data_IF_951670949783
#
_entry.id   IF_951670949783
#
_cell.length_a   1.000
_cell.length_b   1.000
_cell.length_c   1.000
_cell.angle_alpha   90.00
_cell.angle_beta   90.00
_cell.angle_gamma   90.00
#
_symmetry.space_group_name_H-M   'P 1'
#
loop_
_entity.id
_entity.type
_entity.pdbx_description
1 polymer ?
#
# COMPACT_ATOMS: atom_id res chain seq x y z
N UNK A 1 1.16 34.37 37.17
CA UNK A 1 1.33 32.32 36.42
C UNK A 1 2.37 33.07 35.88
N UNK A 2 3.42 32.42 36.38
CA UNK A 2 4.93 32.63 35.91
C UNK A 2 4.93 31.89 34.46
N UNK A 3 5.28 32.67 33.11
CA UNK A 3 5.51 32.27 32.40
C UNK A 3 6.14 31.32 31.60
N UNK A 4 5.82 29.83 31.68
CA UNK A 4 6.52 28.46 31.01
C UNK A 4 7.43 28.80 29.72
N UNK A 5 8.71 28.46 30.10
CA UNK A 5 10.09 28.47 29.74
C UNK A 5 9.48 28.42 27.58
N UNK A 6 10.09 29.36 26.54
CA UNK A 6 10.23 28.95 25.67
C UNK A 6 10.78 27.87 25.08
N UNK A 7 11.51 26.83 25.65
CA UNK A 7 12.06 26.06 25.41
C UNK A 7 12.44 24.76 26.41
N UNK A 8 12.28 23.81 26.25
CA UNK A 8 12.28 22.69 27.26
C UNK A 8 13.29 21.55 26.77
N UNK A 9 14.43 21.75 27.05
CA UNK A 9 15.98 20.75 26.87
C UNK A 9 15.30 19.23 27.89
N UNK A 10 15.40 18.16 27.15
CA UNK A 10 15.58 16.93 27.73
C UNK A 10 17.35 16.77 28.45
N UNK A 11 17.52 16.27 29.51
CA UNK A 11 18.61 15.98 29.84
C UNK A 11 19.52 15.38 29.36
N UNK A 12 20.49 15.45 28.79
CA UNK A 12 21.33 14.62 28.18
C UNK A 12 22.92 14.31 29.41
N UNK A 13 22.77 13.14 29.78
CA UNK A 13 24.11 12.47 30.88
C UNK A 13 25.01 12.80 29.79
N UNK A 14 26.14 13.42 30.16
CA UNK A 14 27.51 13.61 29.71
C UNK A 14 27.86 11.59 29.01
N UNK A 15 27.64 10.57 29.42
CA UNK A 15 27.90 9.45 28.92
C UNK A 15 26.94 9.20 28.15
N UNK A 16 25.99 9.68 27.66
CA UNK A 16 25.58 9.65 26.45
C UNK A 16 25.52 10.50 25.35
N UNK A 17 26.50 11.14 25.79
CA UNK A 17 27.13 11.91 24.68
C UNK A 17 28.03 11.31 23.60
N UNK A 18 29.41 10.13 24.01
CA UNK A 18 29.48 9.32 23.21
C UNK A 18 29.19 8.53 22.65
N UNK A 19 27.28 7.79 22.63
CA UNK A 19 27.25 7.79 21.85
C UNK A 19 26.49 8.41 20.03
N UNK A 20 26.06 9.51 20.75
CA UNK A 20 25.74 10.81 19.41
C UNK A 20 26.72 10.89 18.57
N UNK A 21 28.06 11.40 19.20
CA UNK A 21 29.39 11.62 18.05
C UNK A 21 29.41 10.43 17.76
N UNK A 22 29.86 9.49 18.59
CA UNK A 22 30.25 8.42 17.81
C UNK A 22 29.11 7.21 16.97
N UNK A 23 27.77 7.51 16.68
CA UNK A 23 26.92 7.47 15.99
C UNK A 23 26.60 6.00 16.14
N UNK A 24 25.90 5.28 17.38
CA UNK A 24 26.52 4.46 18.16
C UNK A 24 24.43 4.16 18.11
N UNK A 25 23.66 5.17 17.59
CA UNK A 25 22.44 4.54 17.58
C UNK A 25 21.90 3.28 16.64
N UNK A 26 21.11 2.52 17.14
CA UNK A 26 20.75 1.66 16.65
C UNK A 26 18.90 1.20 16.62
N UNK A 27 18.25 1.24 15.40
CA UNK A 27 17.35 1.47 15.39
C UNK A 27 16.91 -0.35 15.75
N UNK A 28 16.01 -0.52 16.90
CA UNK A 28 15.70 -1.17 17.41
C UNK A 28 14.73 -2.93 16.23
N UNK A 29 15.19 -4.32 15.73
CA UNK A 29 15.27 -4.97 14.85
C UNK A 29 13.73 -5.21 15.20
N UNK A 30 13.13 -5.22 14.25
CA UNK A 30 11.75 -5.67 14.17
C UNK A 30 10.92 -7.13 14.94
N UNK A 31 12.14 -7.89 15.24
CA UNK A 31 12.03 -8.79 16.02
C UNK A 31 12.14 -8.40 17.64
N UNK A 32 12.73 -7.56 17.74
CA UNK A 32 13.26 -7.02 19.38
C UNK A 32 11.83 -5.76 19.53
N UNK A 33 10.62 -5.78 18.75
CA UNK A 33 9.58 -4.79 19.26
C UNK A 33 9.21 -6.04 20.48
N UNK A 34 8.15 -5.49 21.40
CA UNK A 34 7.14 -6.03 22.57
C UNK A 34 5.50 -6.65 21.53
N UNK A 35 5.41 -6.22 20.64
CA UNK A 35 4.64 -5.91 19.98
C UNK A 35 4.93 -6.71 18.04
N UNK A 36 4.28 -7.87 17.83
CA UNK A 36 4.68 -8.51 16.55
C UNK A 36 4.36 -7.73 15.38
N UNK A 37 3.31 -6.86 15.78
CA UNK A 37 2.26 -5.86 15.04
C UNK A 37 3.33 -4.32 14.41
N UNK A 38 4.11 -3.97 15.82
CA UNK A 38 4.18 -2.74 15.86
C UNK A 38 4.84 -2.03 14.80
N UNK A 39 5.69 -2.79 14.31
CA UNK A 39 6.66 -2.56 12.74
C UNK A 39 5.85 -3.06 11.06
N UNK A 40 4.54 -3.04 11.49
CA UNK A 40 3.87 -3.91 10.16
C UNK A 40 3.30 -2.32 9.49
N UNK A 41 3.86 -1.73 8.22
CA UNK A 41 2.62 -1.25 7.35
C UNK A 41 1.17 -0.66 7.53
N UNK A 42 0.66 0.04 8.16
CA UNK A 42 -0.72 0.14 7.43
C UNK A 42 -1.40 0.03 6.66
N UNK A 43 -2.14 -0.69 6.01
CA UNK A 43 -2.87 -0.96 4.61
C UNK A 43 -3.93 -0.78 4.70
N UNK A 44 -4.62 0.50 4.93
CA UNK A 44 -5.98 0.60 4.62
C UNK A 44 -6.61 0.81 3.40
N UNK A 45 -6.12 1.25 2.32
CA UNK A 45 -6.29 1.36 1.02
C UNK A 45 -4.94 0.96 -0.22
N UNK A 46 -5.61 0.38 -0.92
CA UNK A 46 -4.31 0.19 -2.07
C UNK A 46 -3.78 1.43 -2.95
N UNK A 47 -5.03 2.58 -2.66
CA UNK A 47 -4.50 4.00 -3.62
C UNK A 47 -5.94 5.08 -3.34
N UNK A 48 -5.47 5.80 -3.34
CA UNK A 48 -6.35 6.99 -2.90
C UNK A 48 -7.74 7.23 -4.22
N UNK A 49 -8.91 6.94 -3.37
CA UNK A 49 -10.00 6.77 -4.87
C UNK A 49 -9.78 7.90 -5.88
N UNK A 50 -9.58 8.91 -5.92
CA UNK A 50 -9.04 9.97 -6.97
C UNK A 50 -7.69 9.35 -7.71
N UNK A 51 -6.97 8.26 -7.14
CA UNK A 51 -6.40 8.02 -8.30
C UNK A 51 -6.86 7.05 -8.89
N UNK A 52 -7.18 5.90 -8.06
CA UNK A 52 -7.93 4.95 -8.36
C UNK A 52 -9.04 5.45 -9.71
N UNK A 53 -9.48 6.55 -9.35
CA UNK A 53 -10.61 6.80 -10.48
C UNK A 53 -9.41 7.58 -12.29
N UNK A 54 -8.47 7.80 -11.72
CA UNK A 54 -7.48 8.48 -12.78
C UNK A 54 -6.73 7.10 -13.27
N UNK A 55 -6.48 6.11 -12.66
CA UNK A 55 -6.07 5.21 -13.18
C UNK A 55 -7.31 4.18 -14.29
N UNK A 56 -8.17 4.15 -13.72
CA UNK A 56 -9.14 3.86 -14.58
C UNK A 56 -9.31 4.24 -15.88
N UNK A 57 -9.53 5.24 -15.88
CA UNK A 57 -9.51 6.54 -16.67
C UNK A 57 -8.78 6.50 -18.50
N UNK A 58 -6.85 6.16 -17.64
CA UNK A 58 -5.86 6.10 -18.43
C UNK A 58 -5.49 4.87 -18.95
N UNK A 59 -5.98 3.63 -18.10
CA UNK A 59 -6.19 2.25 -18.66
C UNK A 59 -7.17 1.80 -19.62
N UNK A 60 -8.57 2.44 -19.82
CA UNK A 60 -9.62 1.78 -20.18
C UNK A 60 -9.03 2.45 -21.78
N UNK A 61 -9.05 3.30 -22.35
CA UNK A 61 -8.86 3.32 -23.71
C UNK A 61 -7.59 2.07 -24.20
N UNK A 62 -7.12 2.05 -23.52
CA UNK A 62 -6.44 0.59 -24.03
C UNK A 62 -6.83 -0.47 -24.01
N UNK A 63 -7.71 -1.16 -22.79
CA UNK A 63 -8.03 -2.19 -22.73
C UNK A 63 -9.22 -2.11 -23.81
N UNK A 64 -10.30 -0.98 -23.78
CA UNK A 64 -10.83 -0.99 -24.84
C UNK A 64 -10.51 -1.58 -26.48
N UNK A 65 -9.92 -0.97 -26.93
CA UNK A 65 -9.26 -1.50 -28.04
C UNK A 65 -8.77 -2.71 -27.64
N UNK A 66 -8.03 -3.62 -26.49
CA UNK A 66 -7.46 -4.96 -26.62
C UNK A 66 -8.91 -6.11 -26.83
N UNK A 67 -9.70 -5.22 -26.12
CA UNK A 67 -11.35 -5.95 -26.60
C UNK A 67 -12.12 -6.18 -27.70
N UNK A 68 -12.06 -5.00 -28.15
CA UNK A 68 -12.39 -5.25 -29.18
C UNK A 68 -11.59 -5.68 -30.17
N UNK A 69 -10.28 -5.63 -30.28
CA UNK A 69 -9.91 -6.59 -30.98
C UNK A 69 -9.61 -8.13 -31.02
N UNK A 70 -10.07 -8.77 -29.96
CA UNK A 70 -10.12 -9.60 -29.28
C UNK A 70 -12.00 -10.49 -29.88
N UNK A 71 -12.89 -9.49 -30.41
CA UNK A 71 -13.94 -9.66 -31.06
C UNK A 71 -13.62 -10.74 -32.31
N UNK A 72 -14.83 -11.37 -32.66
CA UNK A 72 -14.76 -12.04 -33.75
C UNK A 72 -15.34 -11.27 -34.62
N UNK A 73 -15.37 -11.75 -36.43
CA UNK A 73 -14.96 -10.42 -37.31
C UNK A 73 -16.75 -10.54 -37.32
N UNK A 74 -17.45 -11.30 -37.33
CA UNK A 74 -18.93 -10.73 -37.75
C UNK A 74 -19.32 -9.81 -36.20
N UNK A 75 -18.76 -10.16 -35.15
CA UNK A 75 -19.35 -8.72 -34.61
C UNK A 75 -18.68 -7.58 -34.94
N UNK A 76 -17.48 -7.33 -34.93
CA UNK A 76 -16.54 -6.37 -35.75
C UNK A 76 -17.38 -5.90 -36.80
N UNK A 77 -17.98 -6.32 -37.95
CA UNK A 77 -19.20 -6.53 -39.31
C UNK A 77 -20.20 -5.28 -38.78
N UNK A 78 -20.40 -5.92 -37.30
CA UNK A 78 -21.79 -5.32 -36.64
C UNK A 78 -21.72 -4.46 -35.69
N UNK A 79 -20.77 -4.43 -35.31
CA UNK A 79 -20.08 -2.86 -34.22
C UNK A 79 -19.02 -1.87 -34.87
N UNK A 80 -19.36 -1.16 -34.68
CA UNK A 80 -18.01 -0.34 -35.21
C UNK A 80 -17.20 -0.08 -33.48
N UNK A 81 -15.93 0.43 -34.15
CA UNK A 81 -15.05 0.71 -32.89
C UNK A 81 -15.47 1.57 -31.97
N UNK A 82 -16.19 2.82 -32.85
CA UNK A 82 -16.53 3.67 -32.47
C UNK A 82 -18.15 3.75 -31.24
N UNK A 83 -18.94 2.51 -31.58
CA UNK A 83 -19.91 2.76 -31.32
C UNK A 83 -19.61 1.29 -30.16
N UNK A 84 -18.47 0.82 -29.94
CA UNK A 84 -17.92 -0.21 -28.81
C UNK A 84 -17.52 0.89 -27.92
N UNK A 85 -16.69 1.25 -28.29
CA UNK A 85 -15.61 2.77 -27.47
C UNK A 85 -16.90 3.27 -26.77
N UNK A 86 -18.08 3.89 -27.23
CA UNK A 86 -18.83 4.80 -26.68
C UNK A 86 -20.01 4.00 -25.47
N UNK A 87 -19.84 2.58 -25.68
CA UNK A 87 -20.80 1.73 -25.03
C UNK A 87 -20.12 1.46 -23.78
N UNK A 88 -18.52 1.05 -23.96
CA UNK A 88 -17.91 0.53 -22.71
C UNK A 88 -17.46 1.82 -21.72
N UNK A 89 -18.00 3.30 -22.70
CA UNK A 89 -17.37 4.62 -21.38
C UNK A 89 -18.44 4.55 -20.75
N UNK A 90 -20.02 4.64 -21.53
CA UNK A 90 -21.17 4.45 -20.83
C UNK A 90 -21.10 3.56 -19.26
N UNK A 91 -21.03 2.33 -19.80
CA UNK A 91 -20.89 1.10 -18.41
C UNK A 91 -19.68 1.35 -18.06
N UNK A 92 -18.36 1.95 -17.99
CA UNK A 92 -17.68 2.46 -16.85
C UNK A 92 -18.03 3.70 -16.20
N UNK A 93 -18.56 4.21 -16.71
CA UNK A 93 -19.77 5.42 -15.88
C UNK A 93 -20.74 4.64 -15.03
N UNK A 94 -21.42 3.64 -15.58
CA UNK A 94 -22.30 3.34 -14.31
C UNK A 94 -21.63 2.61 -13.42
N UNK A 95 -20.76 2.14 -13.88
CA UNK A 95 -20.17 0.54 -13.06
C UNK A 95 -18.57 0.96 -12.13
N UNK A 96 -19.05 2.43 -12.30
CA UNK A 96 -17.47 2.99 -11.33
C UNK A 96 -17.29 2.84 -9.68
N UNK A 97 -19.11 2.70 -9.02
CA UNK A 97 -18.65 2.66 -7.91
C UNK A 97 -18.91 1.20 -7.32
N UNK A 98 -19.23 -0.16 -8.82
CA UNK A 98 -18.73 -0.87 -8.16
C UNK A 98 -17.39 -1.80 -8.36
N UNK A 99 -16.95 -0.98 -8.99
CA UNK A 99 -15.88 -1.48 -9.75
C UNK A 99 -14.74 -0.86 -8.09
N UNK A 100 -14.65 0.38 -7.90
CA UNK A 100 -14.38 1.15 -6.65
C UNK A 100 -14.40 0.23 -5.69
N UNK A 101 -15.47 -0.34 -5.34
CA UNK A 101 -15.91 -1.06 -4.05
C UNK A 101 -15.70 -2.93 -4.81
N UNK A 102 -15.32 -3.26 -5.78
CA UNK A 102 -14.44 -4.38 -5.99
C UNK A 102 -12.64 -3.99 -5.29
N UNK A 103 -12.16 -2.99 -5.85
CA UNK A 103 -10.64 -2.43 -5.21
C UNK A 103 -10.49 -2.35 -3.58
N UNK A 104 -11.68 -2.01 -3.30
CA UNK A 104 -11.66 -1.80 -1.68
C UNK A 104 -12.20 -3.54 -0.85
N UNK A 105 -12.49 -4.05 -1.87
CA UNK A 105 -13.21 -5.55 -1.32
C UNK A 105 -11.63 -6.42 -1.28
N UNK A 106 -10.55 -6.40 -2.20
CA UNK A 106 -9.44 -6.63 -2.09
C UNK A 106 -8.57 -6.33 -1.36
N UNK A 107 -8.65 -4.87 -0.81
CA UNK A 107 -7.54 -4.52 -0.05
C UNK A 107 -7.10 -5.20 1.16
N UNK A 108 -7.87 -5.82 1.65
CA UNK A 108 -7.70 -6.90 3.08
C UNK A 108 -6.65 -7.86 2.69
N UNK A 109 -6.99 -8.43 1.47
CA UNK A 109 -6.11 -9.66 1.06
C UNK A 109 -4.47 -9.43 0.75
N UNK A 110 -4.84 -7.95 -0.03
CA UNK A 110 -3.30 -7.32 -0.33
C UNK A 110 -3.02 -7.30 0.60
N UNK A 111 -3.16 -6.51 2.20
CA UNK A 111 -2.84 -6.01 3.35
C UNK A 111 -2.26 -7.14 3.97
N UNK A 112 -2.82 -8.98 3.49
CA UNK A 112 -2.70 -9.75 4.38
C UNK A 112 -1.21 -10.38 3.15
N UNK A 113 -1.06 -10.26 1.95
CA UNK A 113 -0.16 -10.59 1.44
C UNK A 113 1.25 -9.80 1.51
N UNK A 114 1.14 -8.18 1.83
CA UNK A 114 2.25 -7.42 2.62
C UNK A 114 2.89 -7.90 3.16
N UNK A 115 1.68 -7.92 4.68
CA UNK A 115 2.19 -8.08 5.82
C UNK A 115 3.24 -9.59 5.73
N UNK A 116 2.59 -10.45 5.25
CA UNK A 116 3.26 -11.70 5.11
C UNK A 116 4.71 -11.93 4.18
N UNK A 117 5.28 -10.79 3.58
CA UNK A 117 6.03 -10.85 2.47
C UNK A 117 7.28 -9.69 3.38
N UNK A 118 6.42 -8.86 4.13
CA UNK A 118 7.03 -8.05 5.19
C UNK A 118 7.80 -8.24 6.37
N UNK A 119 7.19 -9.87 7.16
CA UNK A 119 7.68 -10.62 7.76
C UNK A 119 8.69 -11.88 7.28
N UNK A 120 8.52 -12.19 6.06
CA UNK A 120 9.22 -13.66 5.54
C UNK A 120 10.88 -12.36 5.01
N UNK A 121 11.17 -11.37 4.89
CA UNK A 121 11.72 -10.43 4.57
C UNK A 121 12.78 -9.53 5.57
N UNK A 122 11.83 -9.11 6.02
CA UNK A 122 12.64 -8.21 7.55
C UNK A 122 12.64 -8.88 8.70
N UNK A 123 12.19 -9.96 8.68
CA UNK A 123 13.05 -11.20 9.83
C UNK A 123 12.20 -11.00 10.97
N UNK A 124 10.99 -10.64 11.47
CA UNK A 124 9.98 -11.16 12.41
C UNK A 124 9.95 -12.46 12.48
N UNK A 125 10.43 -13.17 12.35
CA UNK A 125 10.38 -14.73 12.45
C UNK A 125 11.96 -15.23 13.20
N UNK A 126 12.71 -14.29 12.71
CA UNK A 126 13.78 -15.19 13.53
C UNK A 126 14.26 -15.35 14.55
N UNK A 127 13.94 -14.57 15.48
CA UNK A 127 14.13 -14.20 16.71
C UNK A 127 13.43 -15.55 17.77
N UNK A 128 12.82 -16.17 17.21
CA UNK A 128 11.67 -16.77 17.77
C UNK A 128 12.05 -18.05 18.21
N UNK A 129 13.37 -18.64 17.14
CA UNK A 129 14.02 -19.96 17.45
C UNK A 129 15.49 -20.01 18.29
N UNK A 130 15.78 -19.04 18.33
CA UNK A 130 17.08 -18.36 19.50
C UNK A 130 16.77 -18.38 20.85
N UNK A 131 15.91 -18.89 21.22
CA UNK A 131 15.83 -18.33 23.01
C UNK A 131 15.33 -20.05 23.65
N UNK A 132 16.36 -20.62 22.53
CA UNK A 132 16.10 -22.09 23.54
C UNK A 132 17.52 -22.66 23.49
N UNK A 133 18.09 -23.21 24.99
CA UNK A 133 19.61 -23.42 24.48
C UNK A 133 20.58 -21.90 25.00
N UNK A 134 20.63 -21.50 26.18
CA UNK A 134 21.63 -21.44 27.08
C UNK A 134 21.53 -21.43 28.58
#
# INVERSE_FOLDING_TARGET
>A
MDSLPRLLYKYLSPERVAILVQQRIRFTPLGAFNDPFEGRPSVTALAPESELRSLIKNVLPAEVKRAYDWLPSQTKEMLSFEMFQSMAAQLTTAKEPEMLQLVSGITKDVAQLIHKKFDELCGSYRFLKFRTVC
#
